data_IF_350998598159
#
_entry.id   IF_350998598159
#
_cell.length_a   1.000
_cell.length_b   1.000
_cell.length_c   1.000
_cell.angle_alpha   90.00
_cell.angle_beta   90.00
_cell.angle_gamma   90.00
#
_symmetry.space_group_name_H-M   'P 1'
#
loop_
_entity.id
_entity.type
_entity.pdbx_description
1 polymer ?
#
# COMPACT_ATOMS: atom_id res chain seq x y z
N UNK A 1 3.35 9.27 -0.75
CA UNK A 1 4.15 8.32 -1.53
C UNK A 1 3.71 8.19 -2.91
N UNK A 2 4.44 7.79 -3.80
CA UNK A 2 4.43 7.46 -5.33
C UNK A 2 3.01 7.04 -6.01
N UNK A 3 2.52 7.64 -7.06
CA UNK A 3 1.54 7.24 -7.70
C UNK A 3 1.53 5.81 -8.15
N UNK A 4 2.61 5.92 -8.66
CA UNK A 4 3.61 4.54 -9.07
C UNK A 4 2.67 3.34 -8.07
N UNK A 5 3.56 3.61 -6.75
CA UNK A 5 3.12 2.33 -6.13
C UNK A 5 2.36 2.41 -5.39
N UNK A 6 0.92 3.16 -5.91
CA UNK A 6 -0.58 2.60 -5.82
C UNK A 6 -0.74 2.23 -6.47
N UNK A 7 -0.95 2.47 -7.89
CA UNK A 7 -0.66 1.37 -8.91
C UNK A 7 -0.22 -0.16 -8.89
N UNK A 8 0.83 0.02 -8.03
CA UNK A 8 1.69 -1.07 -8.28
C UNK A 8 0.92 -2.00 -6.97
N UNK A 9 0.43 -1.63 -5.89
CA UNK A 9 -0.50 -2.44 -4.51
C UNK A 9 -1.73 -2.80 -5.59
N UNK A 10 -2.45 -2.41 -6.38
CA UNK A 10 -3.32 -2.34 -6.54
C UNK A 10 -3.56 -3.66 -7.94
N UNK A 11 -2.14 -3.40 -8.57
CA UNK A 11 -1.76 -4.37 -9.33
C UNK A 11 -1.66 -5.97 -8.96
N UNK A 12 -1.05 -5.92 -7.91
CA UNK A 12 -0.84 -6.90 -6.86
C UNK A 12 -1.97 -7.59 -6.08
N UNK A 13 -2.60 -6.40 -6.06
CA UNK A 13 -4.33 -6.97 -5.51
C UNK A 13 -4.94 -7.41 -6.26
N UNK A 14 -4.96 -7.27 -7.36
CA UNK A 14 -5.62 -7.50 -8.75
C UNK A 14 -5.68 -9.36 -9.30
N UNK A 15 -3.43 -9.51 -8.81
CA UNK A 15 -3.45 -10.68 -9.15
C UNK A 15 -3.67 -11.60 -8.18
N UNK A 16 -3.26 -10.70 -6.97
CA UNK A 16 -3.70 -12.38 -5.54
C UNK A 16 -5.17 -12.45 -5.91
N UNK A 17 -6.31 -11.72 -6.83
CA UNK A 17 -6.87 -12.79 -6.85
C UNK A 17 -7.54 -13.48 -8.45
N UNK A 18 -6.51 -13.42 -8.57
CA UNK A 18 -6.70 -14.47 -10.01
C UNK A 18 -6.26 -16.33 -9.56
N UNK A 19 -6.48 -17.59 -10.41
CA UNK A 19 -6.35 -18.76 -9.80
C UNK A 19 -5.03 -18.81 -9.84
N UNK A 20 -3.89 -17.91 -10.45
CA UNK A 20 -2.43 -17.96 -10.45
C UNK A 20 -2.10 -17.81 -8.92
N UNK A 21 -2.61 -16.44 -8.44
CA UNK A 21 -2.11 -15.36 -7.04
C UNK A 21 -0.97 -14.74 -7.56
N UNK A 22 -0.44 -14.71 -5.95
CA UNK A 22 0.98 -14.03 -6.08
C UNK A 22 2.04 -14.96 -5.61
N UNK A 23 3.18 -14.97 -5.95
CA UNK A 23 4.54 -15.48 -5.98
C UNK A 23 5.01 -15.14 -4.35
N UNK A 24 5.91 -15.99 -4.03
CA UNK A 24 6.14 -15.09 -2.59
C UNK A 24 6.97 -14.05 -2.53
N UNK A 25 7.68 -13.58 -3.68
CA UNK A 25 8.35 -12.17 -3.69
C UNK A 25 7.30 -11.28 -3.78
N UNK A 26 6.15 -11.40 -4.93
CA UNK A 26 5.35 -10.49 -5.16
C UNK A 26 4.30 -10.58 -3.67
N UNK A 27 4.13 -11.21 -2.88
CA UNK A 27 3.63 -11.36 -1.58
C UNK A 27 4.35 -10.13 -0.47
N UNK A 28 6.25 -10.24 -0.49
CA UNK A 28 6.87 -9.80 -0.32
C UNK A 28 7.01 -8.51 -0.48
N UNK A 29 6.61 -8.03 -1.57
CA UNK A 29 6.29 -6.86 -2.54
C UNK A 29 5.47 -6.01 -2.06
N UNK A 30 4.35 -6.82 -1.88
CA UNK A 30 2.97 -6.07 -1.71
C UNK A 30 3.03 -5.92 0.06
N UNK A 31 3.68 -6.32 0.88
CA UNK A 31 3.47 -6.23 2.15
C UNK A 31 4.82 -4.98 2.52
N UNK A 32 5.66 -5.04 1.74
CA UNK A 32 6.22 -4.10 1.85
C UNK A 32 5.86 -2.15 1.29
N UNK A 33 4.77 -2.73 0.79
CA UNK A 33 4.35 -1.66 -0.58
C UNK A 33 3.44 -1.17 0.60
N UNK A 34 2.43 -2.01 0.90
CA UNK A 34 1.28 -1.55 1.84
C UNK A 34 1.81 -1.18 3.31
N UNK A 35 2.75 -1.43 4.02
CA UNK A 35 3.57 -0.66 4.99
C UNK A 35 4.10 0.31 4.38
N UNK A 36 4.66 0.63 3.75
CA UNK A 36 4.77 2.04 3.51
C UNK A 36 3.61 3.03 3.40
N UNK A 37 2.64 2.86 2.53
CA UNK A 37 1.27 3.56 2.42
C UNK A 37 0.30 3.79 3.68
N UNK A 38 0.64 2.69 4.76
CA UNK A 38 -0.04 2.84 6.05
C UNK A 38 0.76 3.86 6.95
N UNK A 39 2.12 3.81 6.94
CA UNK A 39 2.80 4.68 7.54
C UNK A 39 2.87 6.15 6.81
N UNK A 40 3.04 6.10 5.68
CA UNK A 40 2.65 7.40 5.16
C UNK A 40 1.01 8.45 5.04
N UNK A 41 0.10 7.55 5.23
CA UNK A 41 -1.49 7.21 5.74
C UNK A 41 -1.55 8.11 7.26
N UNK A 42 -0.59 7.50 8.35
CA UNK A 42 -0.89 7.24 9.44
C UNK A 42 -0.08 8.70 9.75
N UNK A 43 0.71 8.96 9.23
CA UNK A 43 1.60 10.53 9.37
C UNK A 43 0.65 11.49 8.66
N UNK A 44 0.01 11.84 7.41
CA UNK A 44 -1.32 12.64 7.24
C UNK A 44 -2.30 12.50 8.44
N UNK A 45 -2.83 11.43 8.63
CA UNK A 45 -3.55 11.62 9.85
C UNK A 45 -3.36 12.45 10.99
N UNK A 46 -2.62 11.71 11.37
CA UNK A 46 -2.04 13.10 12.53
C UNK A 46 -1.87 14.19 12.48
N UNK A 47 -0.96 14.80 11.48
CA UNK A 47 -0.99 15.82 10.92
C UNK A 47 -2.43 16.89 10.76
N UNK A 48 -3.51 16.15 9.63
CA UNK A 48 -4.54 16.42 9.86
C UNK A 48 -5.54 16.67 11.49
N UNK A 49 -5.10 15.92 12.36
CA UNK A 49 -5.73 15.62 13.72
C UNK A 49 -5.04 17.15 14.51
N UNK A 50 -4.11 16.81 14.44
CA UNK A 50 -3.15 18.19 14.82
C UNK A 50 -3.68 19.60 14.51
N UNK A 51 -4.22 19.64 13.46
CA UNK A 51 -4.34 20.99 12.56
C UNK A 51 -6.19 21.56 12.80
N UNK A 52 -6.68 20.60 14.33
CA UNK A 52 -8.30 20.79 14.32
C UNK A 52 -8.42 21.04 15.65
N UNK A 53 -8.08 22.33 15.74
CA UNK A 53 -8.25 23.14 16.65
C UNK A 53 -9.98 23.36 17.33
#
# INVERSE_FOLDING_TARGET
>A
MEQKKLERINDLARKSRTAEGLTEAEKAEQTALRREYIDSFKQSLRAQLDNTD
#
